data_IF_066447295257
#
_entry.id   IF_066447295257
#
_cell.length_a   1.000
_cell.length_b   1.000
_cell.length_c   1.000
_cell.angle_alpha   90.00
_cell.angle_beta   90.00
_cell.angle_gamma   90.00
#
_symmetry.space_group_name_H-M   'P 1'
#
loop_
_entity.id
_entity.type
_entity.pdbx_description
1 polymer ?
#
# COMPACT_ATOMS: atom_id res chain seq x y z
N UNK A 1 -7.39 -26.83 15.59
CA UNK A 1 -8.35 -25.26 16.90
C UNK A 1 -9.78 -24.77 15.92
N UNK A 2 -10.86 -24.79 15.99
CA UNK A 2 -12.02 -24.27 15.15
C UNK A 2 -12.25 -23.15 15.38
N UNK A 3 -12.25 -22.23 14.77
CA UNK A 3 -12.38 -21.10 14.80
C UNK A 3 -13.60 -20.37 15.90
N UNK A 4 -14.35 -21.14 16.31
CA UNK A 4 -15.15 -20.85 17.36
C UNK A 4 -14.17 -21.21 18.62
N UNK A 5 -13.70 -21.85 19.13
CA UNK A 5 -12.79 -21.62 20.30
C UNK A 5 -11.69 -20.59 20.32
N UNK A 6 -11.23 -20.49 18.79
CA UNK A 6 -10.00 -19.02 19.06
C UNK A 6 -10.65 -17.81 19.48
N UNK A 7 -12.04 -17.48 18.67
CA UNK A 7 -13.02 -16.29 19.22
C UNK A 7 -13.74 -16.62 20.48
N UNK A 8 -14.25 -17.78 20.88
CA UNK A 8 -14.47 -17.67 22.83
C UNK A 8 -12.82 -17.57 23.62
N UNK A 9 -12.01 -18.48 23.02
CA UNK A 9 -10.73 -17.81 24.11
C UNK A 9 -10.14 -16.28 24.08
N UNK A 10 -10.33 -15.56 22.68
CA UNK A 10 -9.94 -14.19 22.27
C UNK A 10 -10.85 -13.58 23.32
N UNK A 11 -12.32 -13.60 23.28
CA UNK A 11 -13.14 -13.23 24.07
C UNK A 11 -12.99 -13.57 25.39
N UNK A 12 -13.03 -14.80 26.02
CA UNK A 12 -12.69 -15.30 27.44
C UNK A 12 -11.21 -14.58 27.70
N UNK A 13 -10.40 -14.09 27.55
CA UNK A 13 -9.02 -13.35 27.53
C UNK A 13 -9.15 -11.81 27.76
N UNK A 14 -10.42 -11.18 26.99
CA UNK A 14 -10.80 -9.76 27.40
C UNK A 14 -11.88 -9.48 28.52
N UNK A 15 -12.62 -10.85 29.49
CA UNK A 15 -13.05 -10.43 30.24
C UNK A 15 -12.76 -11.08 31.62
N UNK A 16 -11.21 -11.83 31.71
CA UNK A 16 -10.87 -12.03 32.73
C UNK A 16 -9.48 -11.76 33.41
N UNK A 17 -9.05 -10.52 32.36
CA UNK A 17 -8.09 -9.74 32.96
C UNK A 17 -8.11 -8.33 34.11
N UNK A 18 -7.99 -8.57 34.87
CA UNK A 18 -8.37 -8.19 35.93
C UNK A 18 -7.28 -6.99 36.04
N UNK A 19 -7.57 -5.61 35.61
CA UNK A 19 -6.69 -4.56 35.23
C UNK A 19 -7.06 -4.32 34.14
N UNK A 20 -6.92 -4.23 33.48
CA UNK A 20 -7.13 -3.42 31.86
C UNK A 20 -8.67 -3.46 31.49
N UNK A 21 -9.98 -2.32 32.20
CA UNK A 21 -10.80 -2.02 31.82
C UNK A 21 -11.03 -1.82 30.18
N UNK A 22 -11.51 -2.62 29.10
CA UNK A 22 -11.68 -2.09 27.88
C UNK A 22 -12.77 -1.09 27.83
N UNK A 23 -12.47 0.19 27.52
CA UNK A 23 -13.54 1.20 27.79
C UNK A 23 -14.30 1.01 26.50
N UNK A 24 -14.36 0.40 24.91
CA UNK A 24 -14.53 1.35 24.06
C UNK A 24 -14.79 -0.24 23.21
N UNK A 25 -15.85 -0.74 22.74
CA UNK A 25 -15.86 -2.49 21.95
C UNK A 25 -15.72 -1.29 20.22
N UNK A 26 -14.72 -2.17 19.49
CA UNK A 26 -14.50 -1.55 18.02
C UNK A 26 -15.26 -2.34 17.03
N UNK A 27 -16.03 -2.10 16.35
CA UNK A 27 -16.93 -3.23 15.27
C UNK A 27 -16.79 -2.52 14.14
N UNK A 28 -16.22 -2.77 12.64
CA UNK A 28 -15.61 -1.77 11.59
C UNK A 28 -15.98 -3.39 10.30
N UNK A 29 -16.06 -2.58 9.45
CA UNK A 29 -15.75 -3.22 7.84
C UNK A 29 -15.46 -2.34 7.04
N UNK A 30 -14.13 -2.60 6.13
CA UNK A 30 -14.26 -1.99 4.69
C UNK A 30 -14.36 -2.87 3.55
N UNK A 31 -14.96 -2.45 2.75
CA UNK A 31 -15.46 -3.03 1.29
C UNK A 31 -15.23 -2.09 0.30
N UNK A 32 -14.63 -2.84 -0.52
CA UNK A 32 -13.63 -1.79 -1.95
C UNK A 32 -13.94 -3.16 -2.83
N UNK A 33 -14.48 -2.20 -4.09
CA UNK A 33 -14.46 -3.35 -5.36
C UNK A 33 -13.71 -2.59 -6.70
N UNK A 34 -13.36 -3.22 -7.31
CA UNK A 34 -12.10 -2.69 -8.22
C UNK A 34 -12.92 -3.86 -9.57
N UNK A 35 -12.72 -2.78 -10.65
CA UNK A 35 -13.06 -2.92 -11.94
C UNK A 35 -11.80 -2.25 -12.74
N UNK A 36 -10.76 -3.47 -13.44
CA UNK A 36 -9.63 -3.09 -13.76
C UNK A 36 -9.57 -3.26 -15.11
N UNK A 37 -9.68 -2.70 -16.27
CA UNK A 37 -9.46 -3.13 -17.93
C UNK A 37 -8.72 -2.48 -18.81
N UNK A 38 -7.26 -3.74 -18.92
CA UNK A 38 -6.07 -3.16 -19.38
C UNK A 38 -6.27 -3.55 -21.00
N UNK A 39 -5.61 -2.65 -21.79
CA UNK A 39 -5.39 -2.72 -23.10
C UNK A 39 -3.67 -2.24 -23.48
N UNK A 40 -3.15 -3.36 -23.27
CA UNK A 40 -1.46 -3.09 -23.20
C UNK A 40 -1.17 -3.64 -24.54
N UNK A 41 -0.96 -3.81 -25.85
CA UNK A 41 -1.33 -4.63 -27.18
C UNK A 41 -0.19 -4.48 -27.73
N UNK A 42 0.73 -3.30 -27.21
CA UNK A 42 1.77 -3.05 -27.95
C UNK A 42 2.68 -3.24 -26.70
N UNK A 43 2.93 -3.87 -25.71
CA UNK A 43 3.66 -3.33 -24.39
C UNK A 43 4.56 -4.86 -23.96
N UNK A 44 5.82 -4.64 -23.72
CA UNK A 44 6.17 -6.04 -23.33
C UNK A 44 6.31 -6.84 -21.94
N UNK A 45 5.60 -5.36 -21.35
CA UNK A 45 6.42 -5.41 -19.69
C UNK A 45 5.05 -5.53 -18.80
N UNK A 46 3.57 -6.07 -20.00
CA UNK A 46 2.19 -5.73 -18.84
C UNK A 46 1.84 -6.51 -19.78
N UNK A 47 0.90 -7.53 -19.31
CA UNK A 47 -0.73 -8.19 -20.50
C UNK A 47 -1.96 -7.38 -20.20
N UNK A 48 -2.27 -7.78 -21.18
CA UNK A 48 -3.83 -6.96 -21.45
C UNK A 48 -4.59 -8.09 -20.55
N UNK A 49 -5.72 -7.14 -19.78
CA UNK A 49 -6.46 -7.99 -19.15
C UNK A 49 -7.54 -7.38 -18.03
N UNK A 50 -8.69 -8.38 -17.81
CA UNK A 50 -9.57 -7.48 -17.56
C UNK A 50 -10.12 -8.13 -16.20
N UNK A 51 -9.32 -7.69 -14.70
CA UNK A 51 -9.79 -7.73 -13.47
C UNK A 51 -10.98 -7.15 -12.74
N UNK A 52 -11.43 -8.23 -12.35
CA UNK A 52 -12.76 -7.45 -11.47
C UNK A 52 -12.72 -8.02 -10.28
N UNK A 53 -13.16 -7.43 -8.89
CA UNK A 53 -12.89 -8.23 -7.80
C UNK A 53 -13.65 -7.26 -6.98
N UNK A 54 -14.04 -8.32 -5.45
CA UNK A 54 -14.13 -7.43 -4.47
C UNK A 54 -13.60 -7.81 -3.56
N UNK A 55 -13.34 -6.75 -2.47
CA UNK A 55 -13.26 -7.13 -0.95
C UNK A 55 -13.44 -6.54 0.00
N UNK A 56 -13.68 -7.05 1.31
CA UNK A 56 -14.56 -7.33 2.40
C UNK A 56 -13.82 -7.44 3.15
N UNK A 57 -13.80 -6.41 4.19
CA UNK A 57 -12.77 -6.74 5.78
C UNK A 57 -13.39 -6.49 7.17
N UNK A 58 -14.52 -7.17 7.61
CA UNK A 58 -14.94 -6.98 8.35
C UNK A 58 -14.01 -7.61 10.24
N UNK A 59 -14.02 -6.61 11.02
CA UNK A 59 -12.92 -6.09 12.10
C UNK A 59 -13.68 -6.40 13.81
N UNK A 60 -13.25 -6.79 14.15
CA UNK A 60 -13.62 -6.45 15.64
C UNK A 60 -12.30 -6.23 16.65
N UNK A 61 -12.66 -5.33 17.73
CA UNK A 61 -11.38 -5.31 18.47
C UNK A 61 -11.39 -4.69 20.00
N UNK A 62 -11.00 -4.20 20.88
CA UNK A 62 -11.18 -3.36 22.08
C UNK A 62 -10.55 -2.39 22.25
N UNK A 63 -10.74 -0.70 22.30
CA UNK A 63 -9.68 0.24 22.99
C UNK A 63 -9.68 0.50 24.64
N UNK A 64 -8.75 0.43 25.05
CA UNK A 64 -8.45 0.96 26.56
C UNK A 64 -7.05 2.22 26.53
N UNK A 65 -7.64 2.82 27.14
CA UNK A 65 -7.08 4.17 28.12
C UNK A 65 -6.63 5.10 26.75
N UNK A 66 -7.53 5.06 25.98
CA UNK A 66 -8.08 6.01 24.49
C UNK A 66 -6.97 6.05 23.63
N UNK A 67 -5.70 4.65 23.79
CA UNK A 67 -4.75 5.04 22.54
C UNK A 67 -4.29 3.40 22.82
N UNK A 68 -4.82 2.50 23.24
CA UNK A 68 -4.33 1.66 22.75
C UNK A 68 -5.73 0.32 22.27
N UNK A 69 -5.02 -0.66 20.98
CA UNK A 69 -6.78 -1.53 20.43
C UNK A 69 -5.70 -2.41 20.17
N UNK A 70 -6.55 -3.83 20.74
CA UNK A 70 -6.62 -4.70 19.65
C UNK A 70 -7.06 -5.01 18.79
N UNK A 71 -7.18 -5.58 17.66
CA UNK A 71 -8.48 -5.67 16.47
C UNK A 71 -7.94 -7.08 16.32
N UNK A 72 -8.80 -7.95 15.72
CA UNK A 72 -8.94 -9.37 14.90
C UNK A 72 -9.76 -8.80 13.74
N UNK A 73 -9.79 -9.69 12.47
CA UNK A 73 -10.68 -9.74 11.58
C UNK A 73 -10.12 -10.61 10.62
N UNK A 74 -10.88 -10.88 9.62
CA UNK A 74 -10.18 -11.57 8.22
C UNK A 74 -10.54 -10.61 6.72
N UNK A 75 -9.99 -10.90 6.38
CA UNK A 75 -9.88 -10.63 4.71
C UNK A 75 -10.25 -11.31 3.65
N UNK A 76 -11.37 -10.91 2.78
CA UNK A 76 -11.57 -11.67 2.35
C UNK A 76 -11.77 -11.42 0.26
N UNK A 77 -11.05 -11.89 -0.08
CA UNK A 77 -11.20 -11.09 -1.36
C UNK A 77 -11.52 -11.89 -2.57
N UNK A 78 -12.61 -12.01 -3.02
CA UNK A 78 -13.60 -12.56 -3.75
C UNK A 78 -13.54 -11.65 -5.62
N UNK A 79 -12.72 -12.50 -6.54
CA UNK A 79 -12.62 -12.07 -7.99
C UNK A 79 -13.92 -12.71 -8.34
N UNK A 80 -14.33 -12.29 -9.43
CA UNK A 80 -15.39 -12.32 -10.14
C UNK A 80 -15.01 -13.04 -11.62
N UNK A 81 -16.10 -13.91 -12.22
CA UNK A 81 -16.65 -14.84 -13.09
C UNK A 81 -16.67 -15.83 -12.81
N UNK A 82 -17.80 -16.37 -13.92
CA UNK A 82 -18.02 -17.69 -13.88
C UNK A 82 -17.23 -18.69 -13.37
N UNK A 83 -16.18 -19.17 -13.93
CA UNK A 83 -15.23 -20.64 -13.16
C UNK A 83 -14.60 -19.95 -12.11
N UNK A 84 -14.64 -18.47 -11.34
CA UNK A 84 -14.03 -18.05 -10.29
C UNK A 84 -14.13 -18.89 -8.87
N UNK A 85 -13.15 -19.70 -8.09
CA UNK A 85 -13.63 -20.29 -6.84
C UNK A 85 -14.11 -19.23 -5.99
N UNK A 86 -14.96 -19.46 -4.80
CA UNK A 86 -15.59 -18.80 -3.98
C UNK A 86 -14.75 -18.39 -2.99
N UNK A 87 -14.59 -17.66 -2.40
CA UNK A 87 -13.23 -16.46 -1.88
C UNK A 87 -12.27 -16.83 -2.10
N UNK A 88 -10.96 -16.23 -3.15
CA UNK A 88 -10.55 -16.61 -3.69
C UNK A 88 -9.23 -16.16 -3.21
N UNK A 89 -9.19 -15.32 -2.24
CA UNK A 89 -8.28 -15.30 -0.77
C UNK A 89 -8.80 -15.25 -0.06
N UNK A 90 -8.80 -15.68 1.39
CA UNK A 90 -8.97 -14.89 3.01
C UNK A 90 -7.84 -15.34 3.81
N UNK A 91 -7.12 -14.23 4.16
CA UNK A 91 -6.32 -13.46 4.84
C UNK A 91 -6.86 -13.68 6.58
N UNK A 92 -6.06 -13.62 7.58
CA UNK A 92 -6.28 -12.94 9.21
C UNK A 92 -5.49 -11.23 9.16
N UNK A 93 -6.40 -11.25 10.13
CA UNK A 93 -6.31 -9.41 10.29
C UNK A 93 -6.10 -9.87 12.26
N UNK A 94 -5.19 -9.74 12.72
CA UNK A 94 -5.06 -9.29 13.97
C UNK A 94 -3.65 -8.49 14.22
N UNK A 95 -4.03 -7.55 14.81
CA UNK A 95 -2.60 -6.38 14.94
C UNK A 95 -3.49 -5.78 16.83
N UNK A 96 -1.81 -5.08 17.42
CA UNK A 96 -1.87 -4.41 18.24
C UNK A 96 -1.82 -2.91 17.06
N UNK A 97 -2.54 -2.16 18.19
CA UNK A 97 -2.33 -0.43 18.08
C UNK A 97 -2.07 0.02 18.90
N UNK A 98 -1.13 1.01 19.20
CA UNK A 98 -0.86 2.36 19.92
C UNK A 98 -1.35 3.79 19.16
N UNK A 99 -1.73 4.75 19.43
CA UNK A 99 -2.26 5.60 19.05
C UNK A 99 -2.27 6.59 20.00
N UNK A 100 -1.34 7.92 19.67
CA UNK A 100 -1.39 8.64 20.27
C UNK A 100 -1.83 10.37 19.53
N UNK A 101 -1.46 11.48 19.64
CA UNK A 101 -1.27 12.71 19.21
C UNK A 101 -0.92 12.63 18.11
N UNK A 102 -0.14 12.09 18.17
CA UNK A 102 1.35 12.69 17.35
C UNK A 102 2.03 11.22 16.81
N UNK A 103 1.86 10.07 17.48
CA UNK A 103 2.28 8.68 17.21
C UNK A 103 1.87 7.65 16.93
N UNK A 104 1.73 6.84 15.84
CA UNK A 104 1.20 5.56 16.04
C UNK A 104 2.27 4.41 15.57
N UNK A 105 1.55 3.41 15.96
CA UNK A 105 2.52 2.20 16.12
C UNK A 105 1.66 0.75 16.16
N UNK A 106 1.68 0.27 14.85
CA UNK A 106 1.03 -1.15 14.69
C UNK A 106 1.89 -2.40 15.07
N UNK A 107 1.80 -3.66 15.52
CA UNK A 107 2.33 -4.84 15.34
C UNK A 107 1.40 -6.00 14.87
N UNK A 108 1.76 -6.75 13.92
CA UNK A 108 0.81 -7.71 13.49
C UNK A 108 0.36 -7.87 12.25
N UNK A 109 -0.41 -8.58 11.66
CA UNK A 109 -0.86 -8.51 10.43
C UNK A 109 -2.22 -7.27 10.39
N UNK A 110 -1.53 -5.78 9.43
CA UNK A 110 -2.59 -5.24 9.53
C UNK A 110 -2.68 -3.98 7.78
N UNK A 111 -3.20 -3.65 8.19
CA UNK A 111 -3.81 -2.83 6.46
C UNK A 111 -2.54 -2.07 6.03
N UNK A 112 -2.04 -1.90 5.05
CA UNK A 112 -1.15 -0.98 4.53
C UNK A 112 -1.82 0.34 3.77
N UNK A 113 -2.81 0.71 4.24
CA UNK A 113 -3.53 1.66 4.09
C UNK A 113 -2.74 2.42 5.88
N UNK A 114 -2.33 2.30 6.55
CA UNK A 114 -1.82 2.40 7.81
C UNK A 114 -0.61 3.55 7.01
N UNK A 115 -0.29 3.20 6.21
CA UNK A 115 1.36 3.91 6.19
C UNK A 115 0.90 5.56 5.37
N UNK A 116 1.91 6.22 5.84
CA UNK A 116 1.66 7.82 5.84
C UNK A 116 2.20 8.60 4.45
N UNK A 117 2.73 7.32 4.07
CA UNK A 117 4.00 7.44 3.23
C UNK A 117 3.86 7.95 1.72
N UNK A 118 4.35 9.13 0.91
CA UNK A 118 4.09 9.42 -0.38
C UNK A 118 4.87 8.26 -1.02
N UNK A 119 4.91 6.50 -1.29
CA UNK A 119 5.35 5.94 -2.32
C UNK A 119 5.25 6.47 -3.50
N UNK A 120 5.89 6.85 -4.63
CA UNK A 120 5.35 6.77 -6.12
C UNK A 120 5.12 5.40 -6.77
N UNK A 121 4.82 4.69 -7.64
CA UNK A 121 3.96 3.71 -8.45
C UNK A 121 5.09 2.83 -8.60
N UNK A 122 6.69 3.32 -8.73
CA UNK A 122 8.44 2.47 -8.59
C UNK A 122 7.83 1.81 -6.80
N UNK A 123 7.47 1.93 -6.36
CA UNK A 123 7.45 1.24 -4.87
C UNK A 123 6.56 0.30 -5.23
N UNK A 124 4.90 1.04 -4.97
CA UNK A 124 3.82 0.34 -4.96
C UNK A 124 2.94 0.63 -6.01
N UNK A 125 3.08 -0.23 -7.11
CA UNK A 125 1.61 -0.13 -8.02
C UNK A 125 0.36 -0.27 -7.89
N UNK A 126 -0.66 -0.07 -8.74
CA UNK A 126 -2.15 0.04 -8.47
C UNK A 126 -2.75 -1.27 -7.93
N UNK A 127 -2.21 -2.27 -8.66
CA UNK A 127 -2.43 -3.85 -8.19
C UNK A 127 -1.94 -4.60 -6.98
N UNK A 128 -0.85 -3.81 -6.52
CA UNK A 128 -0.33 -4.02 -4.98
C UNK A 128 -1.03 -3.32 -3.92
N UNK A 129 -1.46 -2.70 -4.23
CA UNK A 129 -1.84 -1.63 -3.34
C UNK A 129 -3.41 -2.07 -3.12
N UNK A 130 -3.83 -3.06 -4.03
CA UNK A 130 -5.65 -3.87 -3.57
C UNK A 130 -4.77 -4.78 -3.43
N UNK A 131 -4.21 -5.68 -4.35
CA UNK A 131 -4.19 -7.05 -4.31
C UNK A 131 -3.13 -7.38 -3.12
N UNK A 132 -2.21 -7.02 -2.63
CA UNK A 132 -1.59 -7.25 -1.65
C UNK A 132 -1.75 -5.92 -0.75
N UNK A 133 -2.62 -6.07 0.19
CA UNK A 133 -2.82 -4.93 1.15
C UNK A 133 -2.57 -4.76 2.27
N UNK A 134 -1.92 -6.08 2.79
CA UNK A 134 -1.76 -6.17 4.24
C UNK A 134 -0.10 -6.30 4.49
N UNK A 135 0.09 -5.53 5.66
CA UNK A 135 1.39 -5.58 5.91
C UNK A 135 1.26 -6.69 7.03
N UNK A 136 2.58 -7.54 7.39
CA UNK A 136 2.75 -8.35 8.43
C UNK A 136 3.95 -8.20 9.00
N UNK A 137 3.72 -7.47 10.31
CA UNK A 137 5.01 -7.22 11.02
C UNK A 137 4.79 -5.39 12.10
N UNK A 138 5.69 -4.56 11.73
CA UNK A 138 5.29 -3.57 12.57
C UNK A 138 5.73 -2.34 11.94
N UNK A 139 4.73 -1.60 12.05
CA UNK A 139 4.97 -0.13 11.68
C UNK A 139 5.05 0.80 12.76
N UNK A 140 5.66 1.82 12.58
CA UNK A 140 5.79 3.24 13.74
C UNK A 140 5.63 4.45 12.95
N UNK A 141 5.18 5.66 13.27
CA UNK A 141 4.88 6.74 12.68
C UNK A 141 5.06 7.81 13.28
N UNK A 142 5.53 8.94 13.35
CA UNK A 142 4.65 9.85 13.86
C UNK A 142 4.52 10.83 12.73
N UNK A 143 3.12 11.47 12.84
CA UNK A 143 2.31 12.62 12.09
C UNK A 143 2.45 13.97 12.99
N UNK A 144 3.25 15.36 12.79
CA UNK A 144 3.16 16.56 13.04
C UNK A 144 1.22 17.10 12.93
N UNK A 145 0.73 17.68 13.99
CA UNK A 145 -0.22 17.99 14.31
C UNK A 145 -0.53 19.26 14.12
N UNK A 146 0.61 20.43 14.17
CA UNK A 146 1.00 21.37 14.00
C UNK A 146 1.25 21.82 12.23
N UNK A 147 1.73 21.18 11.88
CA UNK A 147 2.39 21.17 10.07
C UNK A 147 1.91 19.90 9.38
N UNK A 148 1.14 20.51 8.24
CA UNK A 148 0.08 19.78 7.45
C UNK A 148 0.93 18.94 6.67
N UNK A 149 0.40 17.68 6.48
CA UNK A 149 1.53 16.77 5.95
C UNK A 149 2.96 16.52 5.86
N UNK A 150 3.48 16.57 7.67
CA UNK A 150 4.61 16.33 7.67
C UNK A 150 4.73 15.18 8.99
N UNK A 151 5.75 14.60 8.04
CA UNK A 151 5.71 12.96 8.79
C UNK A 151 6.62 12.02 8.87
N UNK A 152 7.27 11.07 9.32
CA UNK A 152 8.22 10.28 9.55
C UNK A 152 7.62 8.93 9.75
N UNK A 153 7.90 8.03 9.04
CA UNK A 153 7.32 6.40 9.26
C UNK A 153 8.61 5.45 8.93
N UNK A 154 8.43 4.52 9.46
CA UNK A 154 9.20 3.37 9.31
C UNK A 154 8.32 1.67 9.63
N UNK A 155 8.24 0.79 8.50
CA UNK A 155 7.16 -0.24 9.02
C UNK A 155 8.25 -1.32 8.15
N UNK A 156 8.43 -2.91 8.76
CA UNK A 156 8.81 -4.06 8.37
C UNK A 156 7.74 -4.93 7.84
N UNK A 157 7.54 -5.48 6.82
CA UNK A 157 6.50 -6.22 6.52
C UNK A 157 7.43 -7.34 6.02
N UNK A 158 6.67 -9.06 7.14
CA UNK A 158 7.63 -9.98 6.80
C UNK A 158 6.66 -10.73 5.50
N UNK A 159 7.07 -10.93 4.50
CA UNK A 159 6.44 -11.59 2.85
C UNK A 159 6.04 -12.74 3.04
N UNK A 160 7.66 -13.77 3.71
CA UNK A 160 7.43 -14.81 3.21
C UNK A 160 8.56 -15.67 4.32
N UNK A 161 8.01 -16.74 5.18
CA UNK A 161 8.92 -17.59 5.88
C UNK A 161 10.15 -18.92 4.88
N UNK A 162 11.05 -18.85 5.14
CA UNK A 162 12.05 -20.02 4.67
C UNK A 162 11.09 -21.44 4.65
N UNK A 163 11.33 -22.04 3.89
CA UNK A 163 10.78 -23.51 3.66
C UNK A 163 11.10 -24.34 2.13
N UNK A 164 10.52 -24.86 2.20
CA UNK A 164 10.24 -25.92 0.71
C UNK A 164 9.47 -25.18 -0.15
N UNK A 165 8.18 -24.80 0.10
CA UNK A 165 7.00 -23.91 -0.56
C UNK A 165 7.34 -22.11 -0.67
N UNK A 166 8.22 -21.82 0.15
CA UNK A 166 8.45 -20.35 0.37
C UNK A 166 9.72 -19.83 0.47
N UNK A 167 9.97 -18.95 -0.08
CA UNK A 167 11.05 -18.21 0.09
C UNK A 167 10.74 -17.05 1.54
N UNK A 168 12.17 -16.98 1.82
CA UNK A 168 12.40 -15.86 2.92
C UNK A 168 12.33 -14.62 2.44
N UNK A 169 11.43 -13.72 2.55
CA UNK A 169 11.43 -12.41 2.19
C UNK A 169 10.92 -12.07 3.12
N UNK A 170 11.45 -9.93 3.04
CA UNK A 170 10.86 -9.17 4.07
C UNK A 170 10.89 -7.91 3.38
N UNK A 171 10.22 -6.60 3.99
CA UNK A 171 10.52 -5.68 3.32
C UNK A 171 10.69 -4.44 4.28
N UNK A 172 11.81 -3.76 4.32
CA UNK A 172 11.71 -2.47 5.50
C UNK A 172 11.59 -1.34 4.48
N UNK A 173 10.62 -0.57 4.83
CA UNK A 173 10.28 0.62 3.90
C UNK A 173 10.09 1.84 4.95
N UNK A 174 10.09 2.76 4.67
CA UNK A 174 10.32 3.76 5.24
C UNK A 174 10.12 5.24 4.40
N UNK A 175 9.39 6.13 5.28
CA UNK A 175 9.06 7.51 3.82
C UNK A 175 9.20 8.40 4.97
N UNK A 176 9.60 9.67 4.60
CA UNK A 176 9.27 11.39 5.24
C UNK A 176 8.86 12.50 4.46
N UNK A 177 8.23 13.14 4.92
CA UNK A 177 7.83 14.77 4.55
C UNK A 177 7.90 15.65 5.41
N UNK A 178 8.80 16.75 4.93
CA UNK A 178 8.73 17.75 5.78
C UNK A 178 8.03 18.94 5.09
N UNK A 179 6.74 19.97 5.39
CA UNK A 179 6.26 20.49 4.63
C UNK A 179 6.19 21.99 5.28
N UNK A 180 6.51 23.12 4.31
CA UNK A 180 6.50 24.68 5.07
C UNK A 180 5.20 25.01 4.85
N UNK A 181 5.36 26.32 5.27
CA UNK A 181 4.09 27.14 5.72
C UNK A 181 3.24 27.34 4.07
N UNK A 182 4.28 28.05 3.15
CA UNK A 182 3.94 28.19 1.96
C UNK A 182 3.67 26.99 1.02
N UNK A 183 3.23 25.69 1.47
CA UNK A 183 3.49 24.26 0.50
C UNK A 183 4.47 23.79 -0.18
N UNK A 184 5.29 24.71 -0.06
CA UNK A 184 6.86 24.01 -0.31
C UNK A 184 6.97 22.46 0.53
N UNK A 185 7.49 21.78 -0.02
CA UNK A 185 8.02 20.84 0.99
C UNK A 185 8.72 20.05 0.07
N UNK A 186 10.14 18.54 1.25
CA UNK A 186 11.08 18.11 0.50
C UNK A 186 10.24 16.54 1.40
N UNK A 187 10.79 15.81 0.66
CA UNK A 187 10.35 14.04 1.22
C UNK A 187 11.58 13.17 1.00
N UNK A 188 11.36 12.11 1.57
CA UNK A 188 11.75 10.57 0.56
C UNK A 188 10.94 9.41 1.16
N UNK A 189 11.03 8.38 0.21
CA UNK A 189 10.92 7.11 0.50
C UNK A 189 11.71 6.59 0.09
N UNK A 190 11.65 5.01 0.81
CA UNK A 190 13.04 4.14 0.88
C UNK A 190 12.39 2.68 0.98
N UNK A 191 13.05 1.42 -0.13
CA UNK A 191 12.64 0.23 0.23
C UNK A 191 13.76 -0.47 0.18
N UNK A 192 13.77 -1.55 1.13
CA UNK A 192 14.67 -2.54 1.00
C UNK A 192 13.96 -3.62 1.04
N UNK A 193 14.07 -4.58 0.19
CA UNK A 193 13.41 -5.76 -0.30
C UNK A 193 14.69 -7.10 0.00
N UNK A 194 14.91 -7.82 0.95
CA UNK A 194 15.16 -9.23 0.76
C UNK A 194 14.42 -10.33 0.31
N UNK A 195 14.91 -10.59 -0.88
CA UNK A 195 14.09 -11.21 -1.49
C UNK A 195 15.14 -12.71 -1.90
N UNK A 196 15.09 -13.86 -0.76
CA UNK A 196 16.00 -14.77 -0.19
C UNK A 196 15.71 -16.08 -1.33
N UNK A 197 16.22 -17.15 -1.10
CA UNK A 197 15.80 -18.59 -1.51
C UNK A 197 15.08 -19.12 -0.56
N UNK A 198 14.77 -20.71 -0.90
CA UNK A 198 13.71 -21.50 -0.43
C UNK A 198 14.77 -22.98 -0.33
N UNK A 199 14.13 -23.75 0.47
CA UNK A 199 14.54 -25.10 0.52
C UNK A 199 15.04 -25.78 -1.08
N UNK A 200 16.12 -25.99 -1.51
CA UNK A 200 16.59 -26.30 -2.70
C UNK A 200 16.82 -24.93 -3.80
N UNK A 201 16.63 -24.07 -3.24
CA UNK A 201 16.76 -23.03 -4.22
C UNK A 201 17.52 -21.67 -3.53
N UNK A 202 18.78 -21.49 -3.16
CA UNK A 202 19.43 -20.43 -2.20
C UNK A 202 19.65 -19.28 -3.31
N UNK A 203 18.76 -18.65 -3.77
CA UNK A 203 19.25 -17.66 -5.02
C UNK A 203 18.86 -16.10 -3.90
N UNK A 204 19.48 -15.26 -3.84
CA UNK A 204 19.16 -14.17 -2.46
C UNK A 204 19.50 -13.30 -4.18
N UNK A 205 18.62 -12.04 -3.96
CA UNK A 205 18.36 -10.79 -4.43
C UNK A 205 18.10 -9.65 -3.24
N UNK A 206 19.44 -8.75 -4.06
CA UNK A 206 18.98 -7.66 -2.88
C UNK A 206 19.04 -6.50 -3.84
N UNK A 207 17.68 -5.97 -3.19
CA UNK A 207 16.79 -5.10 -4.15
C UNK A 207 16.46 -3.91 -3.25
N UNK A 208 16.50 -2.92 -3.22
CA UNK A 208 16.69 -1.40 -2.87
C UNK A 208 15.77 -0.32 -3.95
N UNK A 209 15.40 0.51 -3.33
CA UNK A 209 14.81 1.66 -3.74
C UNK A 209 15.28 2.76 -3.20
N UNK A 210 15.42 3.98 -3.31
CA UNK A 210 15.43 5.45 -3.10
C UNK A 210 14.99 6.71 -3.74
N UNK A 211 13.84 7.27 -2.84
CA UNK A 211 13.49 8.09 -3.52
C UNK A 211 13.42 9.85 -2.91
N UNK A 212 13.90 10.50 -2.96
CA UNK A 212 14.47 11.44 -2.37
C UNK A 212 13.90 12.40 -3.48
N UNK A 213 12.53 13.70 -2.54
CA UNK A 213 11.82 14.73 -3.23
C UNK A 213 11.64 15.75 -3.23
N UNK A 214 10.80 16.72 -3.58
CA UNK A 214 10.99 17.93 -3.75
C UNK A 214 9.43 18.21 -4.26
N UNK A 215 8.97 19.34 -3.90
CA UNK A 215 7.35 19.38 -4.49
C UNK A 215 6.96 21.01 -3.64
N UNK A 216 5.60 21.26 -4.38
CA UNK A 216 4.76 22.22 -3.86
C UNK A 216 3.40 22.23 -4.09
N UNK A 217 2.74 21.62 -2.82
CA UNK A 217 1.19 22.26 -3.24
C UNK A 217 0.91 23.48 -2.84
N UNK A 218 -0.06 23.71 -3.93
CA UNK A 218 -0.78 25.36 -3.87
C UNK A 218 -2.18 25.28 -4.31
N UNK A 219 -3.03 26.21 -4.33
CA UNK A 219 -4.14 26.63 -4.94
C UNK A 219 -4.04 27.74 -6.06
N UNK A 220 -4.67 27.79 -7.14
CA UNK A 220 -4.91 28.74 -7.98
C UNK A 220 -5.82 28.52 -8.73
N UNK A 221 -7.65 28.32 -8.44
CA UNK A 221 -8.46 28.23 -9.16
C UNK A 221 -8.67 26.56 -8.74
N UNK A 222 -7.53 25.83 -9.37
CA UNK A 222 -7.66 24.37 -8.88
C UNK A 222 -6.46 23.99 -7.67
N UNK A 223 -6.48 23.10 -6.90
CA UNK A 223 -5.64 22.41 -6.15
C UNK A 223 -4.35 21.58 -6.95
N UNK A 224 -3.43 21.99 -6.90
CA UNK A 224 -1.93 21.38 -7.57
C UNK A 224 -1.25 21.14 -6.68
N UNK A 225 -0.49 20.05 -7.04
CA UNK A 225 0.35 19.43 -6.14
C UNK A 225 1.57 18.87 -7.16
N UNK A 226 2.73 19.61 -7.46
CA UNK A 226 3.97 19.40 -8.26
C UNK A 226 5.17 18.82 -7.59
N UNK A 227 5.69 17.78 -7.87
CA UNK A 227 6.64 16.72 -7.29
C UNK A 227 7.89 16.76 -8.31
N UNK A 228 9.09 16.47 -8.11
CA UNK A 228 10.01 16.11 -8.87
C UNK A 228 11.29 15.67 -7.50
N UNK A 229 11.72 14.38 -7.90
CA UNK A 229 12.37 13.64 -7.40
C UNK A 229 13.44 12.71 -8.01
N UNK A 230 14.40 11.97 -7.74
CA UNK A 230 15.27 10.85 -7.86
C UNK A 230 15.12 9.60 -7.43
N UNK A 231 14.96 8.56 -8.53
CA UNK A 231 14.99 7.26 -8.53
C UNK A 231 16.22 6.98 -8.47
N UNK A 232 16.93 5.85 -7.24
CA UNK A 232 17.96 5.29 -7.56
C UNK A 232 17.45 3.28 -7.02
N UNK A 233 17.82 3.07 -7.57
CA UNK A 233 17.28 1.29 -7.45
C UNK A 233 18.71 0.45 -7.57
N UNK A 234 19.75 0.78 -6.53
CA UNK A 234 20.85 -0.55 -6.57
C UNK A 234 20.56 -1.97 -6.36
N UNK A 235 20.78 -2.67 -6.80
CA UNK A 235 20.15 -4.07 -7.08
C UNK A 235 21.68 -5.16 -7.15
N UNK A 236 21.10 -6.81 -6.83
CA UNK A 236 22.11 -7.41 -7.05
C UNK A 236 21.67 -8.76 -7.10
N UNK A 237 21.22 -9.67 -8.00
CA UNK A 237 20.66 -10.96 -8.00
C UNK A 237 21.79 -11.85 -8.06
N UNK A 238 22.65 -12.41 -6.74
CA UNK A 238 23.66 -13.39 -6.24
C UNK A 238 24.18 -14.36 -7.45
N UNK A 239 22.81 -14.92 -7.72
CA UNK A 239 23.35 -16.51 -8.18
C UNK A 239 22.94 -16.32 -10.09
N UNK A 240 22.59 -14.70 -10.24
CA UNK A 240 23.02 -13.96 -11.80
C UNK A 240 24.10 -13.51 -12.15
N UNK A 241 24.08 -12.72 -11.25
CA UNK A 241 25.47 -11.75 -11.64
C UNK A 241 26.28 -11.03 -10.44
N UNK A 242 27.40 -11.23 -10.21
CA UNK A 242 28.33 -10.92 -9.01
C UNK A 242 28.34 -9.36 -8.69
N UNK A 243 27.87 -8.92 -9.79
CA UNK A 243 27.72 -6.90 -9.62
C UNK A 243 26.71 -6.83 -9.23
N UNK A 244 26.59 -5.24 -8.87
CA UNK A 244 25.89 -4.42 -8.57
C UNK A 244 25.16 -3.16 -9.92
N UNK A 245 23.61 -3.73 -10.02
CA UNK A 245 22.87 -3.04 -10.84
C UNK A 245 22.88 -1.69 -10.22
N UNK A 246 22.95 -0.28 -10.91
CA UNK A 246 22.53 0.78 -9.96
C UNK A 246 22.05 1.28 -10.62
N UNK A 247 20.55 1.40 -11.26
CA UNK A 247 20.08 1.93 -12.08
C UNK A 247 19.36 2.84 -11.25
N UNK A 248 18.87 3.87 -12.28
CA UNK A 248 18.48 5.54 -11.47
C UNK A 248 17.73 6.27 -12.51
N UNK A 249 16.86 7.44 -12.17
CA UNK A 249 16.36 8.07 -13.12
C UNK A 249 15.56 8.95 -11.96
N UNK A 250 15.12 10.23 -13.03
CA UNK A 250 14.57 11.59 -12.89
C UNK A 250 13.00 11.11 -12.51
N UNK A 251 11.87 11.48 -11.58
CA UNK A 251 10.72 11.60 -11.49
C UNK A 251 9.67 12.50 -11.54
N UNK A 252 9.22 12.82 -12.48
CA UNK A 252 7.98 14.71 -12.30
C UNK A 252 6.67 13.94 -11.87
N UNK A 253 6.17 14.46 -11.15
CA UNK A 253 4.56 14.14 -10.48
C UNK A 253 3.84 15.11 -10.54
N UNK A 254 2.32 15.67 -11.25
CA UNK A 254 1.90 16.47 -11.36
C UNK A 254 0.22 16.26 -11.02
N UNK A 255 -0.40 16.77 -9.96
CA UNK A 255 -1.46 16.74 -9.70
C UNK A 255 -2.29 17.70 -9.64
N UNK A 256 -3.84 17.76 -10.27
CA UNK A 256 -4.50 19.18 -10.31
C UNK A 256 -6.17 18.60 -10.15
N UNK A 257 -6.75 18.74 -9.07
CA UNK A 257 -8.47 18.64 -8.79
C UNK A 257 -9.21 19.48 -8.79
N UNK A 258 -10.13 19.67 -8.78
CA UNK A 258 -11.44 20.42 -8.49
C UNK A 258 -12.39 19.51 -8.66
N UNK A 259 -13.51 19.65 -7.83
CA UNK A 259 -14.50 19.21 -7.36
C UNK A 259 -14.90 17.40 -7.28
N UNK A 260 -13.66 16.91 -7.37
CA UNK A 260 -13.36 15.71 -7.90
C UNK A 260 -12.90 15.34 -9.24
N UNK A 261 -12.94 16.08 -9.98
CA UNK A 261 -12.09 15.73 -11.34
C UNK A 261 -10.81 15.97 -11.07
N UNK A 262 -9.93 14.94 -11.95
CA UNK A 262 -8.35 15.06 -11.05
C UNK A 262 -7.64 14.39 -12.47
N UNK A 263 -6.57 14.92 -12.59
CA UNK A 263 -5.82 14.91 -13.47
C UNK A 263 -4.69 14.53 -13.50
N UNK A 264 -3.88 13.09 -13.13
CA UNK A 264 -2.55 12.91 -12.47
C UNK A 264 -1.74 12.52 -13.63
N UNK A 265 -0.46 12.81 -13.32
CA UNK A 265 1.10 12.59 -14.39
C UNK A 265 1.87 12.50 -13.79
N UNK A 266 2.53 11.12 -13.73
CA UNK A 266 3.48 10.93 -13.36
C UNK A 266 4.57 10.27 -14.88
N UNK A 267 5.54 11.19 -14.94
CA UNK A 267 7.01 11.09 -15.46
C UNK A 267 8.18 11.20 -15.17
N UNK A 268 8.54 9.17 -15.24
CA UNK A 268 9.90 8.97 -15.26
C UNK A 268 10.48 9.04 -16.68
N UNK A 269 11.82 9.38 -16.11
CA UNK A 269 12.94 9.70 -17.45
C UNK A 269 14.14 9.02 -16.72
N UNK A 270 14.91 7.70 -17.47
CA UNK A 270 15.82 6.91 -16.21
C UNK A 270 15.84 5.19 -16.90
N UNK A 271 17.07 4.52 -16.12
CA UNK A 271 17.32 3.04 -16.54
C UNK A 271 15.87 2.47 -16.13
N UNK A 272 15.64 0.93 -16.82
CA UNK A 272 14.80 -0.02 -16.21
C UNK A 272 15.20 0.12 -15.06
N UNK A 273 14.22 0.29 -13.63
CA UNK A 273 14.33 0.12 -12.52
C UNK A 273 14.26 -1.72 -12.14
N UNK A 274 13.83 -2.55 -13.01
CA UNK A 274 13.76 -3.67 -12.55
C UNK A 274 14.73 -4.55 -13.59
N UNK A 275 15.42 -4.21 -13.18
CA UNK A 275 16.84 -5.24 -14.00
C UNK A 275 16.50 -6.74 -14.18
N UNK A 276 15.89 -7.34 -13.51
CA UNK A 276 16.07 -8.53 -12.56
C UNK A 276 14.54 -9.65 -13.26
N UNK A 277 13.56 -8.51 -13.61
CA UNK A 277 12.18 -8.89 -13.86
C UNK A 277 11.92 -10.31 -14.88
N UNK A 278 12.76 -10.24 -15.49
CA UNK A 278 12.38 -11.36 -16.60
C UNK A 278 13.77 -12.99 -16.33
N UNK A 279 14.54 -12.85 -15.35
CA UNK A 279 14.86 -13.48 -14.35
C UNK A 279 13.85 -14.58 -13.43
N UNK A 280 12.75 -13.30 -13.09
CA UNK A 280 12.11 -13.93 -11.77
C UNK A 280 10.45 -13.79 -12.19
N UNK A 281 10.04 -14.30 -13.38
CA UNK A 281 8.81 -13.96 -13.91
C UNK A 281 8.19 -15.29 -13.18
N UNK A 282 6.61 -14.35 -12.35
CA UNK A 282 5.57 -14.95 -11.35
C UNK A 282 6.59 -14.94 -10.34
N UNK A 283 7.29 -14.42 -10.06
CA UNK A 283 7.68 -13.94 -8.45
C UNK A 283 7.63 -12.54 -8.04
N UNK A 284 7.35 -12.27 -6.76
CA UNK A 284 7.15 -11.14 -6.12
C UNK A 284 8.16 -10.27 -5.92
N UNK A 285 9.12 -10.40 -6.85
CA UNK A 285 10.44 -9.54 -6.56
C UNK A 285 10.16 -7.83 -6.67
N UNK A 286 9.09 -7.18 -7.20
CA UNK A 286 8.60 -6.31 -7.66
C UNK A 286 7.14 -6.07 -7.28
N UNK A 287 6.96 -4.74 -5.91
CA UNK A 287 5.76 -4.49 -6.10
C UNK A 287 5.48 -3.00 -7.02
N UNK A 288 6.68 -2.62 -7.46
CA UNK A 288 5.89 -1.37 -8.02
C UNK A 288 5.34 -1.62 -9.31
N UNK A 289 4.79 -0.63 -10.33
CA UNK A 289 4.83 -0.59 -11.35
C UNK A 289 5.23 -1.06 -12.32
N UNK A 290 5.17 -2.11 -13.37
CA UNK A 290 5.51 -3.06 -14.16
C UNK A 290 6.45 -1.80 -15.06
N UNK A 291 5.43 -1.01 -15.92
CA UNK A 291 6.17 -0.21 -16.89
C UNK A 291 7.54 0.84 -16.31
N UNK A 292 8.34 0.93 -14.87
CA UNK A 292 9.54 0.83 -14.88
C UNK A 292 10.50 -0.33 -15.24
N UNK A 293 10.21 -1.02 -15.75
CA UNK A 293 10.86 -2.04 -16.93
C UNK A 293 11.28 -1.13 -17.95
N UNK A 294 11.12 -0.13 -18.26
CA UNK A 294 11.10 0.62 -19.55
C UNK A 294 12.47 0.34 -19.92
N UNK A 295 13.11 0.31 -21.73
CA UNK A 295 14.37 0.22 -22.57
C UNK A 295 14.74 1.39 -22.67
N UNK A 296 13.23 2.26 -23.04
CA UNK A 296 13.73 3.75 -24.01
C UNK A 296 13.45 5.12 -22.99
N UNK A 297 14.31 4.30 -21.72
CA UNK A 297 14.82 5.55 -20.79
C UNK A 297 13.33 6.51 -20.54
N UNK A 298 12.00 6.41 -20.97
CA UNK A 298 11.17 6.72 -20.29
C UNK A 298 9.59 6.23 -20.45
N UNK A 299 8.83 6.32 -19.46
CA UNK A 299 7.94 5.74 -19.11
C UNK A 299 6.91 6.98 -18.33
N UNK A 300 5.20 7.44 -18.96
CA UNK A 300 4.39 8.23 -18.87
C UNK A 300 3.22 7.37 -18.40
N UNK A 301 2.56 8.18 -17.13
CA UNK A 301 1.33 7.90 -16.70
C UNK A 301 0.71 8.72 -16.70
N UNK A 302 -0.53 8.74 -17.19
CA UNK A 302 -2.10 10.11 -17.35
C UNK A 302 -2.85 9.63 -16.80
N UNK A 303 -3.45 9.60 -15.74
CA UNK A 303 -4.64 9.25 -14.94
C UNK A 303 -5.29 10.82 -15.37
N UNK A 304 -7.00 10.27 -15.90
CA UNK A 304 -8.03 11.29 -16.06
C UNK A 304 -8.90 10.92 -15.51
N UNK A 305 -9.88 11.07 -14.46
CA UNK A 305 -11.15 11.13 -13.74
C UNK A 305 -11.72 11.34 -12.98
N UNK A 306 -12.67 11.19 -12.25
CA UNK A 306 -12.70 11.48 -10.77
C UNK A 306 -12.44 10.69 -9.67
N UNK A 307 -12.67 11.10 -8.93
CA UNK A 307 -11.85 10.75 -7.11
C UNK A 307 -12.40 11.53 -6.10
N UNK A 308 -14.00 11.40 -5.51
CA UNK A 308 -13.97 12.11 -4.61
C UNK A 308 -14.66 11.17 -3.44
N UNK A 309 -14.69 11.37 -2.22
CA UNK A 309 -14.84 11.06 -0.93
C UNK A 309 -16.19 11.61 -0.91
N UNK A 310 -17.35 10.86 -0.25
CA UNK A 310 -18.88 11.41 0.16
C UNK A 310 -18.93 10.90 1.73
N UNK A 311 -20.41 11.18 1.69
CA UNK A 311 -20.58 11.04 3.29
C UNK A 311 -19.47 10.85 4.66
N UNK A 312 -19.00 12.18 4.72
CA UNK A 312 -17.70 12.40 6.15
C UNK A 312 -16.56 11.51 5.38
N UNK A 313 -16.31 11.25 4.54
CA UNK A 313 -15.01 10.06 3.99
C UNK A 313 -15.47 8.54 3.99
N UNK A 314 -17.00 8.43 4.83
CA UNK A 314 -17.24 6.76 4.64
C UNK A 314 -17.19 5.68 3.20
N UNK A 315 -17.77 7.14 1.70
CA UNK A 315 -17.60 6.46 0.84
C UNK A 315 -17.01 6.95 -0.69
N UNK A 316 -15.89 6.13 -1.22
CA UNK A 316 -15.27 6.36 -2.01
C UNK A 316 -15.38 6.14 -3.18
N UNK A 317 -15.07 6.84 -4.56
CA UNK A 317 -15.98 6.67 -5.40
C UNK A 317 -14.69 7.20 -6.72
N UNK A 318 -14.23 6.30 -7.42
CA UNK A 318 -12.94 6.63 -7.77
C UNK A 318 -13.28 5.95 -9.56
N UNK A 319 -13.16 6.75 -10.40
CA UNK A 319 -13.27 6.18 -12.11
C UNK A 319 -12.73 7.27 -13.05
N UNK A 320 -11.85 6.48 -14.00
CA UNK A 320 -11.31 7.24 -14.81
C UNK A 320 -10.20 6.41 -16.09
N UNK A 321 -9.70 6.94 -16.59
CA UNK A 321 -8.93 6.11 -17.82
C UNK A 321 -7.57 6.82 -17.33
N UNK A 322 -6.24 5.57 -17.43
CA UNK A 322 -4.74 5.79 -17.43
C UNK A 322 -4.27 5.69 -18.82
N UNK A 323 -3.55 5.79 -19.03
CA UNK A 323 -3.21 6.30 -20.80
C UNK A 323 -1.65 5.70 -19.89
N UNK A 324 -0.84 5.02 -20.58
CA UNK A 324 0.62 4.12 -20.20
C UNK A 324 1.46 4.56 -22.14
N UNK A 325 2.73 5.18 -21.39
CA UNK A 325 3.83 5.51 -22.32
C UNK A 325 5.36 4.90 -21.80
N UNK A 326 5.66 3.86 -22.53
CA UNK A 326 7.17 3.57 -22.30
C UNK A 326 8.29 3.83 -23.32
N UNK A 327 7.73 4.24 -24.14
CA UNK A 327 8.84 5.24 -25.16
C UNK A 327 8.31 3.88 -26.93
N UNK A 328 8.07 2.99 -26.30
CA UNK A 328 7.84 2.04 -27.57
C UNK A 328 6.46 2.22 -27.96
N UNK A 329 5.52 1.72 -26.91
CA UNK A 329 4.22 2.09 -27.19
C UNK A 329 2.60 2.48 -26.19
N UNK A 330 1.52 2.38 -26.77
CA UNK A 330 0.87 3.30 -25.70
C UNK A 330 -0.18 1.94 -25.31
N UNK A 331 -0.57 2.06 -24.15
CA UNK A 331 -1.32 1.12 -22.97
C UNK A 331 -2.29 2.18 -22.46
N UNK A 332 -3.86 1.46 -22.46
CA UNK A 332 -4.88 2.17 -21.73
C UNK A 332 -5.18 1.41 -21.07
N UNK A 333 -5.89 1.72 -19.92
CA UNK A 333 -6.11 1.29 -18.38
C UNK A 333 -7.76 1.96 -18.13
N UNK A 334 -8.90 1.55 -18.00
CA UNK A 334 -9.41 1.98 -17.71
C UNK A 334 -10.07 1.06 -16.04
N UNK A 335 -10.51 2.22 -15.34
CA UNK A 335 -10.63 1.78 -13.95
C UNK A 335 -11.37 2.86 -13.01
N UNK A 336 -12.57 1.66 -12.32
CA UNK A 336 -13.72 2.41 -11.50
C UNK A 336 -13.30 1.42 -10.48
N UNK A 337 -13.25 2.18 -8.88
CA UNK A 337 -13.17 1.90 -7.45
C UNK A 337 -14.53 2.04 -6.82
N UNK A 338 -15.19 1.33 -6.23
CA UNK A 338 -15.71 2.15 -5.01
C UNK A 338 -15.44 1.28 -3.70
N UNK A 339 -15.25 2.22 -2.89
CA UNK A 339 -14.68 1.61 -1.69
C UNK A 339 -15.61 2.20 -0.01
N UNK A 340 -16.07 1.57 0.70
CA UNK A 340 -16.82 1.89 2.11
C UNK A 340 -15.81 1.65 3.09
N UNK A 341 -15.81 2.47 4.06
CA UNK A 341 -15.38 1.62 5.68
C UNK A 341 -16.06 2.74 6.47
N UNK A 342 -16.25 1.58 6.94
CA UNK A 342 -17.10 1.71 8.68
C UNK A 342 -16.59 1.29 9.50
N UNK A 343 -16.76 2.74 10.52
CA UNK A 343 -16.05 1.78 12.13
C UNK A 343 -17.25 2.46 13.43
N UNK A 344 -17.43 1.82 14.42
CA UNK A 344 -18.21 2.21 14.77
C UNK A 344 -17.43 1.82 16.65
N UNK A 345 -17.56 3.08 17.73
CA UNK A 345 -16.83 2.63 18.77
C UNK A 345 -18.49 2.41 19.85
N UNK A 346 -18.32 1.51 20.62
CA UNK A 346 -19.19 1.63 21.27
C UNK A 346 -18.84 1.38 23.16
N UNK A 347 -19.58 1.84 23.27
CA UNK A 347 -18.57 2.20 25.14
C UNK A 347 -19.37 1.15 26.04
N UNK A 348 -18.27 0.03 26.70
CA UNK A 348 -18.41 -1.06 27.30
C UNK A 348 -17.95 -1.20 28.62
N UNK A 349 -17.35 0.17 29.02
CA UNK A 349 -16.78 0.38 30.28
C UNK A 349 -17.75 1.00 31.23
N UNK A 350 -17.90 0.67 32.72
CA UNK A 350 -18.47 1.05 33.66
C UNK A 350 -18.85 2.51 33.58
N UNK A 351 -20.07 3.06 33.49
CA UNK A 351 -20.35 4.44 33.36
C UNK A 351 -20.03 4.98 34.71
N UNK A 352 -18.66 6.21 34.55
CA UNK A 352 -18.57 6.97 35.25
C UNK A 352 -19.36 7.30 36.29
N UNK A 353 -19.86 7.49 37.24
CA UNK A 353 -20.50 8.09 38.03
C UNK A 353 -20.44 9.00 37.99
N UNK A 354 -21.11 10.20 37.86
CA UNK A 354 -21.34 11.28 38.03
C UNK A 354 -21.42 12.03 39.26
#
# INVERSE_FOLDING_TARGET
MSLKKVLTFALALFITGGGLQAQKLIVGADFTTRFDNREYANNDFNESQTLFSARLTPRIGVEWMDKNRLIVGVDLLQNFGDDTKFLSKARPLAYYQFNSRNVQANAGIFDRKELLGDYSLAFFGDSTAFYHNRLSGFLGHYKSTERRNTYVEMAIDWEGMYSEESREMFRIISAGRYTFDKGFYFGYAFSMFHFAGKIGNENVTDNLLVNPYAGWEFNAYFDFDIKAGFLFAPQRARSIESGWKKQKGAQIDFVMTKWGVKLENNLYLGENLQPFRYAYVGEPLYAGEQFYSTTDHIYNRTWIGYDRRFFKGTMGVEAGMIFHYDGSGMGTQQMVKLSVDIQKLFNIGPKAKK
#
